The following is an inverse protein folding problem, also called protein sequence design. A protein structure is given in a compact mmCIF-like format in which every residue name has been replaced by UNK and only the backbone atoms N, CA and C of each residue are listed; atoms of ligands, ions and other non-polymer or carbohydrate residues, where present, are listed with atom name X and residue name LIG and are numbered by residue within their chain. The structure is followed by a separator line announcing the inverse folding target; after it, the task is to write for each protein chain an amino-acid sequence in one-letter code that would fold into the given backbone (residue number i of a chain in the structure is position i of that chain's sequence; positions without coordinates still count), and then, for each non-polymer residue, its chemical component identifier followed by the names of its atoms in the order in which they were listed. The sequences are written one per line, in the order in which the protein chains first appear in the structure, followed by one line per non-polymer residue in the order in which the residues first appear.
data_IF_444843671640
#
_entry.id   IF_444843671640
#
_cell.length_a   1.000
_cell.length_b   1.000
_cell.length_c   1.000
_cell.angle_alpha   90.00
_cell.angle_beta   90.00
_cell.angle_gamma   90.00
#
_symmetry.space_group_name_H-M   'P 1'
#
loop_
_entity.id
_entity.type
_entity.pdbx_description
1 polymer ?
#
# COMPACT_ATOMS: atom_id res chain seq x y z
N UNK A 1 -21.71 53.87 9.95
CA UNK A 1 -22.00 53.86 11.46
C UNK A 1 -23.01 52.77 11.40
N UNK A 2 -23.09 51.99 12.20
CA UNK A 2 -24.26 50.28 12.61
C UNK A 2 -25.30 50.78 13.23
N UNK A 3 -26.28 50.15 12.79
CA UNK A 3 -27.58 50.82 14.22
C UNK A 3 -27.87 49.53 14.87
N UNK A 4 -28.15 50.21 16.42
CA UNK A 4 -28.51 49.82 17.34
C UNK A 4 -28.96 47.79 16.98
N UNK A 5 -30.05 48.43 16.21
CA UNK A 5 -30.77 46.70 16.01
C UNK A 5 -30.02 45.98 15.18
N UNK A 6 -28.64 45.99 14.22
CA UNK A 6 -27.76 45.25 13.77
C UNK A 6 -26.98 44.34 14.31
N UNK A 7 -26.46 45.10 15.92
CA UNK A 7 -25.80 44.33 17.12
C UNK A 7 -27.14 43.61 18.03
N UNK A 8 -27.77 43.91 17.85
CA UNK A 8 -29.27 42.82 18.67
C UNK A 8 -29.23 41.32 18.21
N UNK A 9 -29.32 41.76 16.62
CA UNK A 9 -29.34 40.64 15.85
C UNK A 9 -28.26 39.59 15.01
N UNK A 10 -26.89 40.08 15.67
CA UNK A 10 -25.74 39.32 15.55
C UNK A 10 -25.37 39.48 14.02
N UNK A 11 -25.93 40.51 13.21
CA UNK A 11 -25.10 40.22 12.07
C UNK A 11 -24.01 41.28 11.71
N UNK A 12 -22.87 40.91 12.15
CA UNK A 12 -21.79 41.13 11.53
C UNK A 12 -21.40 41.57 9.93
N UNK A 13 -21.82 42.72 9.70
CA UNK A 13 -21.36 43.32 8.31
C UNK A 13 -19.68 43.43 7.91
N UNK A 14 -19.25 42.18 8.29
CA UNK A 14 -17.59 42.57 7.53
C UNK A 14 -17.50 41.26 7.38
N UNK A 15 -18.19 41.10 6.14
CA UNK A 15 -17.84 39.60 5.04
C UNK A 15 -17.86 40.20 3.32
N UNK A 16 -17.58 41.35 3.41
CA UNK A 16 -17.52 42.00 1.81
C UNK A 16 -15.66 42.18 2.01
N UNK A 17 -15.27 41.71 1.03
CA UNK A 17 -14.01 42.24 0.24
C UNK A 17 -14.47 42.98 -1.12
N UNK A 18 -14.42 43.68 -0.76
CA UNK A 18 -14.82 44.78 -2.98
C UNK A 18 -13.12 44.19 -3.22
N UNK A 19 -13.17 43.83 -4.29
CA UNK A 19 -12.44 43.65 -4.99
C UNK A 19 -12.14 44.96 -6.14
N UNK A 20 -11.37 45.30 -6.00
CA UNK A 20 -10.77 47.14 -6.22
C UNK A 20 -9.34 46.82 -6.54
N UNK A 21 -8.73 46.33 -7.82
CA UNK A 21 -7.77 46.90 -8.66
C UNK A 21 -7.41 48.21 -8.10
N UNK A 22 -6.01 48.02 -7.90
CA UNK A 22 -5.15 49.59 -8.09
C UNK A 22 -3.96 48.54 -7.64
N UNK A 23 -2.98 48.79 -8.66
CA UNK A 23 -0.98 48.95 -8.64
C UNK A 23 -0.68 50.00 -7.79
N UNK A 24 0.75 49.60 -7.35
CA UNK A 24 1.63 50.66 -7.15
C UNK A 24 1.78 51.25 -5.85
N UNK A 25 3.05 51.52 -5.39
CA UNK A 25 3.73 52.05 -5.05
C UNK A 25 4.11 52.15 -3.01
N UNK A 26 5.44 51.84 -2.89
CA UNK A 26 6.13 51.67 -1.44
C UNK A 26 5.42 54.09 -0.98
N UNK A 27 4.93 53.55 0.03
CA UNK A 27 5.36 54.90 1.35
C UNK A 27 5.13 54.82 2.83
N UNK A 28 6.48 54.87 3.05
CA UNK A 28 6.95 54.51 4.96
C UNK A 28 5.81 55.67 5.63
N UNK A 29 5.24 55.14 6.38
CA UNK A 29 4.53 55.70 7.88
C UNK A 29 5.09 55.23 9.09
N UNK A 30 5.98 56.00 9.59
CA UNK A 30 6.33 56.21 11.41
C UNK A 30 5.53 55.64 12.07
N UNK A 31 5.03 54.87 12.94
CA UNK A 31 4.37 54.65 13.94
C UNK A 31 5.33 55.07 15.33
N UNK A 32 4.85 55.64 16.15
CA UNK A 32 6.31 56.21 17.37
C UNK A 32 5.70 54.74 18.54
N UNK A 33 7.04 54.36 19.31
CA UNK A 33 6.96 53.82 20.62
C UNK A 33 5.78 53.33 21.25
N UNK A 34 5.57 52.26 21.13
CA UNK A 34 5.70 51.55 22.86
C UNK A 34 6.96 49.91 22.59
N UNK A 35 8.05 49.77 22.68
CA UNK A 35 8.86 48.49 22.95
C UNK A 35 8.39 48.03 24.39
N UNK A 36 8.21 46.44 24.79
CA UNK A 36 8.85 44.83 23.40
C UNK A 36 8.20 43.87 24.78
N UNK A 37 8.84 42.59 24.57
CA UNK A 37 9.20 42.04 23.43
C UNK A 37 8.80 40.76 22.76
N UNK A 38 8.80 40.53 21.23
CA UNK A 38 8.28 39.35 20.86
C UNK A 38 9.20 39.61 19.45
N UNK A 39 10.41 39.39 19.36
CA UNK A 39 10.75 39.15 18.08
C UNK A 39 10.41 37.61 17.26
N UNK A 40 9.74 38.21 16.25
CA UNK A 40 8.88 36.93 15.23
C UNK A 40 9.49 37.13 13.87
N UNK A 41 10.78 37.69 14.01
CA UNK A 41 11.95 37.71 12.47
C UNK A 41 12.40 36.52 12.92
N UNK A 42 11.84 35.07 12.88
CA UNK A 42 12.75 33.96 12.60
C UNK A 42 12.39 33.91 10.94
N UNK A 43 13.83 34.70 10.55
CA UNK A 43 14.32 33.83 8.90
C UNK A 43 14.20 32.46 9.03
N UNK A 44 13.40 31.73 8.37
CA UNK A 44 13.21 30.06 8.16
C UNK A 44 14.36 29.45 6.90
N UNK A 45 14.67 30.93 6.30
CA UNK A 45 15.21 30.29 5.10
C UNK A 45 16.73 29.63 4.79
N UNK A 46 17.04 29.65 6.05
CA UNK A 46 18.27 29.37 6.38
C UNK A 46 18.56 27.81 7.54
N UNK A 47 17.38 27.11 8.11
CA UNK A 47 17.23 26.45 9.05
C UNK A 47 17.67 25.33 7.87
N UNK A 48 19.01 24.59 8.05
CA UNK A 48 18.87 22.72 7.43
C UNK A 48 18.57 22.13 8.81
N UNK A 49 17.60 21.58 7.52
CA UNK A 49 16.40 20.60 8.92
C UNK A 49 17.79 19.16 9.59
N UNK A 50 17.59 19.58 11.01
CA UNK A 50 18.64 18.50 11.97
C UNK A 50 17.98 16.98 11.32
N UNK A 51 19.29 16.35 11.33
CA UNK A 51 18.90 14.65 11.14
C UNK A 51 18.22 14.04 12.09
N UNK A 52 17.48 13.48 12.21
CA UNK A 52 17.02 12.32 13.01
C UNK A 52 15.92 13.67 14.35
N UNK A 53 15.19 14.00 13.74
CA UNK A 53 13.65 13.71 14.77
C UNK A 53 12.62 12.93 13.87
N UNK A 54 12.47 11.78 13.88
CA UNK A 54 11.32 10.53 13.33
C UNK A 54 10.59 10.95 14.40
N UNK A 55 10.18 11.71 15.18
CA UNK A 55 8.43 11.60 15.19
C UNK A 55 8.14 11.45 14.11
N UNK A 56 7.01 10.63 14.13
CA UNK A 56 5.96 9.86 12.82
C UNK A 56 5.11 11.42 13.03
N UNK A 57 5.16 12.19 12.32
CA UNK A 57 4.07 13.34 12.21
C UNK A 57 2.87 12.91 11.88
N UNK A 58 1.70 13.23 12.60
CA UNK A 58 0.92 12.23 11.95
C UNK A 58 0.29 12.86 10.73
N UNK A 59 0.05 11.99 10.21
CA UNK A 59 -0.35 11.37 8.75
C UNK A 59 -1.81 11.97 8.23
N UNK A 60 -2.30 12.81 9.38
CA UNK A 60 -3.73 13.08 9.64
C UNK A 60 -4.43 14.52 9.87
N UNK A 61 -5.04 14.45 8.98
CA UNK A 61 -5.65 15.90 10.05
C UNK A 61 -4.75 17.43 9.88
N UNK A 62 -5.06 18.39 10.53
CA UNK A 62 -4.40 19.94 9.86
C UNK A 62 -2.56 19.76 9.37
N UNK A 63 -2.29 18.76 10.38
CA UNK A 63 -0.75 18.84 10.39
C UNK A 63 -0.16 18.04 9.13
N UNK A 64 -0.87 16.93 8.76
CA UNK A 64 -0.57 15.45 7.26
C UNK A 64 -0.91 16.65 6.04
N UNK A 65 -2.02 17.60 6.48
CA UNK A 65 -1.98 18.57 5.43
C UNK A 65 -0.93 19.50 5.12
N UNK A 66 -0.76 20.34 6.23
CA UNK A 66 0.74 21.03 5.85
C UNK A 66 1.66 20.57 5.62
N UNK A 67 2.09 19.26 5.68
CA UNK A 67 3.44 18.32 5.69
C UNK A 67 3.31 18.04 4.11
N UNK A 68 2.46 17.50 3.73
CA UNK A 68 2.02 17.60 2.21
C UNK A 68 1.76 18.57 0.93
N UNK A 69 1.36 20.07 1.62
CA UNK A 69 1.48 20.93 0.85
C UNK A 69 3.12 21.40 0.89
N UNK A 70 3.70 21.03 2.35
CA UNK A 70 4.92 21.44 2.00
C UNK A 70 6.10 21.27 0.96
N UNK A 71 5.79 19.36 0.71
CA UNK A 71 6.55 18.44 -0.07
C UNK A 71 6.40 18.94 -1.60
N UNK A 72 4.67 19.13 -1.68
CA UNK A 72 4.02 19.63 -2.88
C UNK A 72 4.74 20.41 -3.23
N UNK A 73 5.13 21.74 -2.38
CA UNK A 73 6.05 22.55 -2.74
C UNK A 73 7.74 22.50 -3.27
N UNK A 74 8.10 22.02 -2.22
CA UNK A 74 9.05 21.29 -3.07
C UNK A 74 9.99 21.45 -4.35
N UNK A 75 8.67 19.56 -4.06
CA UNK A 75 8.59 18.94 -5.58
C UNK A 75 8.45 19.85 -6.79
N UNK A 76 7.98 20.80 -6.65
CA UNK A 76 7.11 22.10 -7.61
C UNK A 76 8.62 22.85 -7.77
N UNK A 77 9.37 23.12 -6.84
CA UNK A 77 10.22 24.04 -7.22
C UNK A 77 11.67 23.45 -7.44
N UNK A 78 11.57 21.78 -7.51
CA UNK A 78 12.61 21.19 -7.77
C UNK A 78 12.67 20.72 -9.25
N UNK A 79 11.45 20.49 -9.82
CA UNK A 79 10.96 20.47 -10.94
C UNK A 79 10.85 21.40 -12.27
N UNK A 80 10.59 22.78 -11.36
CA UNK A 80 10.79 24.17 -12.07
C UNK A 80 12.21 24.45 -12.46
N UNK A 81 12.85 23.95 -11.52
CA UNK A 81 14.45 23.86 -11.38
C UNK A 81 14.96 23.32 -12.21
N UNK A 82 14.84 22.14 -12.60
CA UNK A 82 14.79 21.11 -13.49
C UNK A 82 14.72 21.17 -14.59
N UNK A 83 13.53 21.76 -14.83
CA UNK A 83 12.64 22.19 -16.83
C UNK A 83 13.66 23.57 -17.08
N UNK A 84 14.32 24.50 -16.04
CA UNK A 84 14.90 25.55 -16.28
C UNK A 84 16.65 25.34 -16.34
N UNK A 85 16.94 24.35 -15.54
CA UNK A 85 17.90 23.97 -16.81
C UNK A 85 18.17 22.87 -17.84
N UNK A 86 17.02 22.23 -18.13
CA UNK A 86 16.47 22.14 -19.28
C UNK A 86 16.68 23.20 -20.36
N UNK A 87 15.82 23.51 -20.11
CA UNK A 87 15.57 24.96 -21.02
C UNK A 87 16.84 25.67 -21.49
N UNK A 88 17.72 25.79 -20.47
CA UNK A 88 19.13 26.51 -20.33
C UNK A 88 20.15 25.75 -21.52
N UNK A 89 20.41 24.36 -20.94
CA UNK A 89 20.79 23.45 -22.11
C UNK A 89 20.37 23.41 -23.50
N UNK A 90 19.48 23.78 -23.02
CA UNK A 90 18.66 23.69 -24.72
C UNK A 90 18.69 24.72 -25.30
N UNK A 91 18.67 25.89 -24.98
CA UNK A 91 19.28 27.12 -25.53
C UNK A 91 20.82 27.47 -25.58
N UNK A 92 21.68 26.66 -24.74
CA UNK A 92 23.25 26.99 -25.32
C UNK A 92 23.18 25.95 -26.80
N UNK A 93 22.75 24.43 -26.68
CA UNK A 93 23.12 23.64 -27.50
C UNK A 93 22.51 24.23 -29.08
N UNK A 94 21.50 25.62 -29.03
CA UNK A 94 20.71 25.62 -30.32
C UNK A 94 21.21 27.34 -30.94
N UNK A 95 22.08 27.57 -29.33
CA UNK A 95 22.60 29.16 -30.06
C UNK A 95 23.92 28.56 -30.52
N UNK A 96 24.55 27.68 -31.12
CA UNK A 96 26.16 27.41 -31.51
C UNK A 96 25.73 27.21 -33.27
N UNK A 97 24.27 27.03 -33.88
CA UNK A 97 24.53 27.08 -35.33
C UNK A 97 23.55 27.89 -36.23
N UNK A 98 23.81 28.96 -37.19
CA UNK A 98 22.83 29.60 -37.99
C UNK A 98 21.10 28.99 -37.97
N UNK A 99 20.16 29.18 -37.25
CA UNK A 99 19.33 28.53 -37.55
C UNK A 99 18.34 29.05 -38.55
N UNK A 100 17.43 28.18 -39.15
CA UNK A 100 16.30 28.66 -40.02
C UNK A 100 15.01 29.24 -39.35
N UNK A 101 14.29 29.86 -40.14
CA UNK A 101 12.56 30.20 -39.61
C UNK A 101 11.94 28.86 -38.48
N UNK A 102 12.31 27.54 -39.71
CA UNK A 102 11.22 26.43 -39.25
C UNK A 102 11.92 25.69 -37.99
N UNK A 103 13.41 26.13 -37.46
CA UNK A 103 13.63 25.31 -36.01
C UNK A 103 13.60 26.92 -35.32
N UNK A 104 13.53 27.98 -35.13
CA UNK A 104 12.22 28.83 -34.28
C UNK A 104 10.70 28.29 -33.53
N UNK A 105 9.98 27.82 -34.82
CA UNK A 105 8.84 27.53 -34.63
C UNK A 105 9.00 26.23 -33.64
N UNK A 106 9.86 25.22 -33.99
CA UNK A 106 10.39 23.89 -32.79
C UNK A 106 10.91 24.09 -31.35
N UNK A 107 11.57 24.93 -31.43
CA UNK A 107 11.77 26.07 -30.65
C UNK A 107 11.08 26.45 -29.51
N UNK A 108 9.66 26.96 -29.89
CA UNK A 108 8.67 27.74 -29.73
C UNK A 108 7.66 26.18 -28.83
N UNK A 109 7.46 25.52 -30.13
CA UNK A 109 6.69 24.18 -29.68
C UNK A 109 7.65 23.36 -28.27
N UNK A 110 8.75 22.96 -28.46
CA UNK A 110 9.31 22.67 -27.21
C UNK A 110 9.48 23.57 -26.10
N UNK A 111 9.47 24.87 -25.96
CA UNK A 111 9.19 25.15 -24.67
C UNK A 111 7.93 25.31 -23.87
N UNK A 112 6.73 25.39 -25.07
CA UNK A 112 5.33 25.53 -24.35
C UNK A 112 5.20 24.18 -23.83
N UNK A 113 5.58 22.86 -24.63
CA UNK A 113 5.52 22.00 -23.80
C UNK A 113 5.89 21.72 -22.14
N UNK A 114 6.97 22.27 -22.09
CA UNK A 114 7.61 22.47 -21.05
C UNK A 114 6.97 23.43 -20.19
N UNK A 115 5.90 23.91 -20.44
CA UNK A 115 4.89 24.74 -19.28
C UNK A 115 4.42 24.23 -18.50
N UNK A 116 4.46 24.16 -16.92
CA UNK A 116 3.71 23.33 -15.84
C UNK A 116 2.56 23.62 -15.73
N UNK A 117 1.98 22.71 -16.10
CA UNK A 117 0.29 22.77 -16.04
C UNK A 117 0.23 22.82 -14.47
N UNK A 118 -0.40 23.92 -13.91
CA UNK A 118 -0.43 23.81 -12.38
C UNK A 118 -1.48 22.39 -11.64
N UNK A 119 -2.46 22.56 -12.71
CA UNK A 119 -3.99 21.38 -12.46
C UNK A 119 -3.25 19.92 -12.48
N UNK A 120 -2.43 19.91 -13.77
CA UNK A 120 -1.90 18.80 -13.82
C UNK A 120 -1.06 18.13 -12.75
N UNK A 121 -0.09 18.90 -12.55
CA UNK A 121 0.95 18.60 -11.57
C UNK A 121 0.35 18.20 -10.22
N UNK A 122 -0.53 19.03 -9.16
CA UNK A 122 -1.74 18.66 -8.56
C UNK A 122 -2.11 17.12 -8.68
N UNK A 123 -2.99 16.97 -9.64
CA UNK A 123 -3.31 15.87 -10.15
C UNK A 123 -2.46 14.32 -9.57
N UNK A 124 -0.96 14.85 -10.53
CA UNK A 124 0.24 13.58 -10.24
C UNK A 124 0.84 13.55 -8.66
N UNK A 125 0.45 14.38 -8.16
CA UNK A 125 1.15 14.84 -6.42
C UNK A 125 0.01 13.81 -5.72
N UNK A 126 -1.40 13.87 -6.37
CA UNK A 126 -2.30 13.40 -5.68
C UNK A 126 -2.68 11.66 -5.51
N UNK A 127 -2.15 11.34 -6.88
CA UNK A 127 -1.86 9.97 -7.49
C UNK A 127 -0.44 9.65 -6.52
N UNK A 128 0.38 9.65 -7.18
CA UNK A 128 1.75 9.47 -6.02
C UNK A 128 1.49 9.36 -4.76
N UNK A 129 1.01 10.27 -3.88
CA UNK A 129 0.45 10.50 -2.44
C UNK A 129 0.15 9.28 -2.30
N UNK A 130 -1.30 8.53 -2.69
CA UNK A 130 -2.05 7.51 -2.74
C UNK A 130 -0.94 6.48 -2.69
N UNK A 131 -0.39 6.43 -4.30
CA UNK A 131 0.19 4.88 -4.38
C UNK A 131 1.36 4.36 -3.40
N UNK A 132 2.31 5.90 -2.82
CA UNK A 132 2.85 6.02 -1.88
C UNK A 132 2.25 5.35 -0.32
N UNK A 133 1.63 5.92 0.10
CA UNK A 133 0.37 5.22 1.17
C UNK A 133 0.38 3.74 0.83
N UNK A 134 -0.59 3.82 0.08
CA UNK A 134 -0.81 1.85 -0.36
C UNK A 134 0.43 1.22 0.17
N UNK A 135 1.80 1.70 -0.85
CA UNK A 135 3.00 0.83 -0.55
C UNK A 135 3.41 0.61 0.77
N UNK A 136 3.26 1.91 1.60
CA UNK A 136 3.78 1.48 2.89
C UNK A 136 3.17 1.01 3.57
N UNK A 137 1.74 0.91 3.57
CA UNK A 137 0.79 0.17 4.23
C UNK A 137 0.91 -1.54 3.96
N UNK A 138 1.24 -1.55 2.50
CA UNK A 138 1.68 -3.28 2.45
C UNK A 138 2.87 -3.77 3.18
N UNK A 139 3.33 -2.32 2.77
CA UNK A 139 4.95 -2.98 3.30
C UNK A 139 4.81 -3.54 4.50
N UNK A 140 4.43 -2.47 5.56
CA UNK A 140 4.03 -2.77 6.82
C UNK A 140 3.59 -4.09 6.95
N UNK A 141 2.40 -4.05 6.75
CA UNK A 141 1.77 -5.70 6.44
C UNK A 141 2.27 -6.80 6.56
N UNK A 142 3.43 -6.54 5.27
CA UNK A 142 4.34 -7.51 4.81
C UNK A 142 5.26 -7.83 5.48
N UNK A 143 6.33 -7.09 6.01
CA UNK A 143 7.62 -6.89 7.32
C UNK A 143 7.29 -7.49 8.80
N UNK A 144 5.57 -7.00 8.95
CA UNK A 144 5.55 -7.72 10.15
C UNK A 144 4.90 -9.05 10.54
N UNK A 145 4.29 -9.87 9.18
CA UNK A 145 3.64 -10.89 8.77
C UNK A 145 4.41 -11.90 9.35
N UNK A 146 4.07 -12.95 10.35
CA UNK A 146 4.92 -14.07 10.22
C UNK A 146 4.54 -14.92 8.97
N UNK A 147 5.63 -15.62 8.72
CA UNK A 147 5.80 -16.99 7.37
C UNK A 147 6.18 -17.81 8.01
N UNK A 148 5.05 -18.57 7.84
CA UNK A 148 4.96 -20.17 7.98
C UNK A 148 5.51 -20.83 6.46
N UNK A 149 5.09 -21.71 6.66
CA UNK A 149 5.58 -22.62 5.29
C UNK A 149 5.41 -24.66 5.52
N UNK A 150 4.68 -24.48 6.53
CA UNK A 150 4.47 -26.05 6.79
C UNK A 150 3.30 -26.13 7.66
N UNK A 151 2.52 -27.23 7.70
CA UNK A 151 1.09 -27.79 7.94
C UNK A 151 1.65 -27.97 9.43
N UNK A 152 1.13 -27.44 10.72
CA UNK A 152 1.56 -27.63 12.02
C UNK A 152 0.40 -28.75 12.27
N UNK A 153 0.88 -29.48 13.27
CA UNK A 153 0.17 -30.65 13.85
C UNK A 153 -0.27 -29.62 15.06
N UNK A 154 -1.40 -30.19 15.44
CA UNK A 154 -1.74 -29.82 16.67
C UNK A 154 -2.28 -31.05 17.71
N UNK A 155 -2.45 -31.23 18.52
CA UNK A 155 -2.41 -32.49 19.32
C UNK A 155 -3.75 -32.33 20.50
N UNK A 156 -3.88 -30.83 21.30
CA UNK A 156 -5.03 -31.06 22.13
C UNK A 156 -5.52 -29.43 21.97
N UNK A 157 -6.77 -29.54 22.16
CA UNK A 157 -7.88 -28.29 22.27
C UNK A 157 -7.11 -26.92 22.67
N UNK A 158 -6.23 -27.36 23.58
CA UNK A 158 -5.86 -25.38 24.29
C UNK A 158 -4.87 -25.10 23.15
N UNK A 159 -4.19 -25.98 22.38
CA UNK A 159 -3.32 -25.65 21.31
C UNK A 159 -4.21 -25.14 20.36
N UNK A 160 -4.98 -25.66 19.11
CA UNK A 160 -6.26 -25.42 18.75
C UNK A 160 -6.91 -23.48 19.04
N UNK A 161 -7.06 -23.67 20.65
CA UNK A 161 -7.52 -22.08 20.62
C UNK A 161 -6.16 -21.08 20.38
N UNK A 162 -5.04 -21.39 21.25
CA UNK A 162 -3.76 -21.02 21.40
C UNK A 162 -3.55 -20.57 19.88
N UNK A 163 -3.39 -21.37 18.96
CA UNK A 163 -2.64 -21.59 17.46
C UNK A 163 -3.94 -20.34 17.08
N UNK A 164 -5.10 -20.14 17.04
CA UNK A 164 -6.58 -19.09 16.43
C UNK A 164 -6.45 -17.98 17.46
N UNK A 165 -6.99 -18.06 18.91
CA UNK A 165 -6.74 -16.57 19.73
C UNK A 165 -5.45 -15.98 20.22
N UNK A 166 -4.56 -16.55 20.20
CA UNK A 166 -2.88 -15.54 19.88
C UNK A 166 -2.19 -15.30 18.68
N UNK A 167 -2.98 -15.44 17.75
CA UNK A 167 -2.09 -15.62 16.08
C UNK A 167 -2.16 -13.74 16.16
N UNK A 168 -1.55 -13.19 15.16
CA UNK A 168 -1.78 -12.26 14.72
C UNK A 168 -2.97 -11.76 13.61
N UNK A 169 -3.58 -10.33 13.96
CA UNK A 169 -5.06 -10.52 13.64
C UNK A 169 -5.28 -10.13 11.86
N UNK A 170 -3.95 -10.30 11.15
CA UNK A 170 -3.92 -9.87 9.93
C UNK A 170 -3.81 -11.43 8.90
N UNK A 171 -3.31 -12.54 10.13
CA UNK A 171 -3.01 -13.72 9.59
C UNK A 171 -3.90 -14.81 9.36
N UNK A 172 -4.58 -15.19 8.05
CA UNK A 172 -5.45 -16.06 8.20
C UNK A 172 -4.88 -17.76 8.49
N UNK A 173 -5.76 -18.32 9.38
CA UNK A 173 -5.96 -19.62 9.50
C UNK A 173 -6.33 -20.57 9.68
N UNK A 174 -5.90 -21.64 9.33
CA UNK A 174 -6.93 -22.89 8.24
C UNK A 174 -6.60 -23.77 9.08
N UNK A 175 -7.72 -24.33 9.69
CA UNK A 175 -7.56 -25.12 10.66
C UNK A 175 -8.44 -26.55 9.72
N UNK A 176 -7.67 -27.95 9.35
CA UNK A 176 -8.15 -28.74 8.90
C UNK A 176 -8.43 -29.71 10.54
N UNK A 177 -9.90 -30.29 9.93
CA UNK A 177 -10.40 -31.42 11.20
C UNK A 177 -10.10 -32.71 10.44
N UNK A 178 -9.20 -33.66 10.90
CA UNK A 178 -9.52 -34.52 10.19
C UNK A 178 -9.32 -35.92 10.77
N UNK A 179 -9.66 -37.26 10.43
CA UNK A 179 -9.35 -38.68 11.06
C UNK A 179 -8.65 -39.41 10.04
N UNK A 180 -7.87 -40.23 10.62
CA UNK A 180 -6.80 -41.08 9.96
C UNK A 180 -7.64 -41.86 8.85
N UNK A 181 -8.65 -42.93 9.45
CA UNK A 181 -9.61 -43.74 9.14
C UNK A 181 -10.11 -43.44 7.58
N UNK A 182 -10.36 -42.01 7.08
CA UNK A 182 -10.63 -41.79 5.98
C UNK A 182 -10.02 -41.09 5.24
N UNK A 183 -9.82 -41.46 3.43
CA UNK A 183 -8.92 -41.47 2.24
C UNK A 183 -9.00 -39.43 1.89
N UNK A 184 -10.34 -39.39 1.93
CA UNK A 184 -10.82 -37.86 1.66
C UNK A 184 -9.69 -36.86 3.00
N UNK A 185 -9.32 -37.61 3.99
CA UNK A 185 -8.68 -36.92 4.73
C UNK A 185 -7.18 -36.79 4.36
N UNK A 186 -6.76 -38.04 4.12
CA UNK A 186 -5.45 -38.22 3.63
C UNK A 186 -5.06 -37.32 2.43
N UNK A 187 -5.67 -37.52 1.48
CA UNK A 187 -5.68 -36.82 0.22
C UNK A 187 -5.75 -35.08 0.54
N UNK A 188 -6.66 -34.51 1.13
CA UNK A 188 -6.98 -33.37 2.03
C UNK A 188 -5.26 -33.11 3.48
N UNK A 189 -5.06 -33.34 3.57
CA UNK A 189 -3.64 -33.23 4.66
C UNK A 189 -2.55 -33.15 3.64
N UNK A 190 -2.35 -34.16 2.47
CA UNK A 190 -1.36 -33.84 1.05
C UNK A 190 -1.50 -32.67 0.86
N UNK A 191 -2.41 -32.67 0.01
CA UNK A 191 -3.14 -30.57 -0.41
C UNK A 191 -2.78 -29.41 0.42
N UNK A 192 -2.88 -29.71 1.78
CA UNK A 192 -2.65 -28.52 2.27
C UNK A 192 -1.13 -28.21 2.96
N UNK A 193 -0.41 -29.56 2.52
CA UNK A 193 1.11 -29.93 2.68
C UNK A 193 1.65 -28.91 1.40
N UNK A 194 1.10 -29.10 0.27
CA UNK A 194 1.50 -27.98 -0.87
C UNK A 194 1.11 -26.94 -0.86
N UNK A 195 -0.02 -26.58 -0.31
CA UNK A 195 -0.77 -24.99 -0.48
C UNK A 195 0.20 -24.06 0.93
N UNK A 196 0.59 -24.92 2.31
CA UNK A 196 1.44 -24.18 3.13
C UNK A 196 2.77 -23.95 3.07
N UNK A 197 3.47 -24.71 1.92
CA UNK A 197 4.96 -23.84 1.00
C UNK A 197 4.17 -22.83 -0.07
N UNK A 198 3.33 -22.82 -0.27
CA UNK A 198 2.81 -22.08 -2.13
C UNK A 198 2.72 -20.65 -1.03
N UNK A 199 1.84 -20.95 -0.07
CA UNK A 199 0.84 -19.66 0.65
C UNK A 199 1.93 -19.37 2.19
N UNK A 200 2.97 -18.52 2.32
CA UNK A 200 3.04 -18.92 3.37
C UNK A 200 2.83 -17.90 4.58
N UNK A 201 2.34 -16.77 3.82
CA UNK A 201 1.74 -16.24 5.21
C UNK A 201 0.22 -16.55 5.56
N UNK A 202 -0.33 -17.85 5.27
CA UNK A 202 -1.58 -18.44 5.85
C UNK A 202 -1.03 -19.65 6.79
N UNK A 203 -1.52 -19.33 7.77
CA UNK A 203 -1.26 -20.55 8.88
C UNK A 203 -1.98 -22.05 8.87
N UNK A 204 -1.30 -23.01 8.27
CA UNK A 204 -2.01 -24.29 7.97
C UNK A 204 -1.94 -25.20 9.44
N UNK A 205 -2.95 -25.76 9.91
CA UNK A 205 -2.92 -26.43 10.96
C UNK A 205 -3.73 -27.50 10.57
N UNK A 206 -3.35 -28.82 11.28
CA UNK A 206 -4.35 -30.29 11.27
C UNK A 206 -4.34 -30.54 12.71
N UNK A 207 -5.70 -30.98 13.28
CA UNK A 207 -6.05 -31.34 14.43
C UNK A 207 -6.51 -32.39 14.71
N UNK A 208 -6.95 -34.22 14.89
CA UNK A 208 -7.43 -34.81 14.95
C UNK A 208 -8.56 -34.81 15.76
N UNK A 209 -9.60 -35.12 14.69
CA UNK A 209 -11.55 -34.46 15.27
C UNK A 209 -11.63 -34.94 16.57
N UNK A 210 -11.36 -35.83 17.20
CA UNK A 210 -11.80 -36.52 18.15
C UNK A 210 -10.89 -35.78 19.80
N UNK A 211 -9.79 -34.80 19.26
CA UNK A 211 -9.13 -34.27 20.34
C UNK A 211 -9.61 -32.86 20.47
N UNK A 212 -10.48 -32.21 19.80
CA UNK A 212 -11.16 -30.98 20.01
C UNK A 212 -12.12 -30.98 20.81
N UNK A 213 -12.93 -32.38 21.16
CA UNK A 213 -14.17 -32.72 22.17
C UNK A 213 -15.23 -32.39 21.16
N UNK A 214 -15.20 -32.58 20.16
CA UNK A 214 -16.59 -32.21 19.13
C UNK A 214 -17.05 -33.73 19.02
N UNK A 215 -18.20 -33.94 18.99
CA UNK A 215 -19.46 -34.78 18.84
C UNK A 215 -19.08 -35.72 18.44
N UNK A 216 -19.57 -37.30 18.63
CA UNK A 216 -19.07 -38.39 17.67
C UNK A 216 -19.62 -38.70 16.33
N UNK A 217 -20.83 -37.88 16.32
CA UNK A 217 -21.53 -37.93 14.88
C UNK A 217 -20.83 -37.14 13.86
N UNK A 218 -20.64 -35.70 14.38
CA UNK A 218 -19.88 -35.22 13.56
C UNK A 218 -18.26 -35.67 13.02
N UNK A 219 -17.73 -36.58 14.21
CA UNK A 219 -16.58 -37.21 13.69
C UNK A 219 -16.92 -38.18 12.67
N UNK A 220 -17.96 -38.80 12.06
CA UNK A 220 -18.49 -39.22 11.69
C UNK A 220 -18.63 -39.30 10.18
N UNK A 221 -19.59 -37.89 10.38
CA UNK A 221 -20.36 -37.61 9.27
C UNK A 221 -19.48 -36.44 8.39
N UNK A 222 -19.23 -35.50 9.62
CA UNK A 222 -18.48 -34.37 9.37
C UNK A 222 -17.36 -34.03 8.87
N UNK A 223 -16.79 -34.93 8.71
CA UNK A 223 -15.33 -35.12 8.15
C UNK A 223 -15.03 -35.55 6.88
N UNK A 224 -13.83 -34.69 5.95
CA UNK A 224 -13.06 -33.94 6.49
C UNK A 224 -13.55 -32.65 6.66
N UNK A 225 -13.40 -31.72 7.21
CA UNK A 225 -13.64 -30.55 8.00
C UNK A 225 -12.50 -29.68 7.89
N UNK A 226 -13.07 -28.39 6.80
CA UNK A 226 -11.96 -27.20 7.12
C UNK A 226 -12.70 -25.79 7.63
N UNK A 227 -12.03 -25.91 8.86
CA UNK A 227 -12.10 -24.25 9.68
C UNK A 227 -11.18 -22.84 9.20
N UNK A 228 -11.80 -22.13 9.43
CA UNK A 228 -10.99 -20.69 8.51
C UNK A 228 -11.25 -19.77 9.81
N UNK A 229 -9.88 -19.11 10.29
CA UNK A 229 -10.09 -17.70 11.13
C UNK A 229 -9.45 -16.90 10.49
N UNK A 230 -10.10 -15.60 11.19
CA UNK A 230 -8.91 -14.22 10.95
C UNK A 230 -9.21 -13.47 12.06
N UNK A 231 -8.26 -12.70 12.68
CA UNK A 231 -7.98 -12.33 13.74
C UNK A 231 -9.58 -12.99 15.20
N UNK A 232 -9.72 -14.00 15.63
CA UNK A 232 -10.23 -14.66 16.43
C UNK A 232 -11.71 -14.80 16.07
N UNK A 233 -11.94 -14.61 14.77
CA UNK A 233 -13.33 -14.39 13.94
C UNK A 233 -13.00 -15.66 12.79
N UNK A 234 -14.67 -16.73 12.75
CA UNK A 234 -14.51 -17.09 12.19
C UNK A 234 -14.71 -17.07 10.47
N UNK A 235 -14.27 -17.36 9.99
CA UNK A 235 -14.28 -16.60 8.43
C UNK A 235 -15.29 -17.71 7.75
N UNK A 236 -15.11 -18.86 7.42
CA UNK A 236 -15.38 -20.22 7.10
C UNK A 236 -15.56 -21.51 7.78
N UNK A 237 -16.01 -22.17 7.23
CA UNK A 237 -16.50 -23.41 8.25
C UNK A 237 -17.26 -24.43 7.17
N UNK A 238 -16.23 -25.18 6.17
CA UNK A 238 -16.44 -26.27 5.23
C UNK A 238 -16.57 -27.53 6.29
N UNK A 239 -17.60 -28.54 6.01
CA UNK A 239 -17.97 -29.30 6.41
C UNK A 239 -18.43 -30.59 5.32
N UNK A 240 -17.74 -31.64 5.38
CA UNK A 240 -17.78 -32.99 4.57
C UNK A 240 -17.37 -32.38 3.45
N UNK A 241 -16.48 -32.26 3.02
CA UNK A 241 -15.70 -31.38 1.93
C UNK A 241 -15.20 -32.68 1.03
N UNK A 242 -16.03 -34.33 1.51
CA UNK A 242 -15.82 -35.06 0.32
C UNK A 242 -16.84 -35.02 -0.34
N UNK A 243 -18.13 -34.29 -0.29
CA UNK A 243 -19.31 -34.20 -1.08
C UNK A 243 -18.87 -33.07 -2.06
N UNK A 244 -18.01 -32.13 -1.61
CA UNK A 244 -17.40 -31.31 -2.98
C UNK A 244 -16.37 -31.90 -3.75
N UNK A 245 -15.45 -32.63 -3.20
CA UNK A 245 -14.47 -32.72 -4.50
C UNK A 245 -14.41 -34.32 -4.47
N UNK A 246 -15.51 -34.95 -4.13
CA UNK A 246 -15.22 -36.58 -3.63
C UNK A 246 -14.01 -37.18 -2.92
N UNK A 247 -13.25 -38.27 -3.32
CA UNK A 247 -12.33 -39.61 -2.49
C UNK A 247 -10.67 -38.75 -3.08
N UNK A 248 -11.05 -38.40 -3.88
CA UNK A 248 -9.48 -38.06 -4.56
C UNK A 248 -9.56 -36.45 -5.65
N UNK A 249 -8.79 -35.71 -5.06
CA UNK A 249 -8.58 -34.55 -4.95
C UNK A 249 -6.96 -33.97 -4.87
N UNK A 250 -6.88 -32.73 -5.95
CA UNK A 250 -5.52 -32.37 -5.21
C UNK A 250 -5.16 -31.14 -5.13
N UNK A 251 -4.34 -30.77 -5.11
CA UNK A 251 -3.83 -29.29 -4.26
C UNK A 251 -4.51 -28.17 -5.10
N UNK A 252 -4.76 -28.39 -6.40
CA UNK A 252 -5.51 -27.21 -7.32
C UNK A 252 -6.62 -26.96 -6.67
N UNK A 253 -7.40 -27.95 -6.59
CA UNK A 253 -8.85 -27.89 -6.12
C UNK A 253 -9.71 -27.70 -4.90
N UNK A 254 -8.81 -27.71 -3.67
CA UNK A 254 -8.39 -27.18 -2.67
C UNK A 254 -8.05 -25.83 -2.83
N UNK A 255 -7.25 -25.12 -3.51
CA UNK A 255 -7.05 -23.85 -3.91
C UNK A 255 -7.61 -23.00 -4.57
N UNK A 256 -8.41 -23.50 -5.74
CA UNK A 256 -9.34 -23.03 -6.70
C UNK A 256 -10.58 -22.65 -5.50
N UNK A 257 -11.19 -23.77 -4.85
CA UNK A 257 -12.16 -23.56 -3.83
C UNK A 257 -11.87 -22.99 -2.49
N UNK A 258 -10.53 -22.03 -2.10
CA UNK A 258 -10.22 -21.16 -1.59
C UNK A 258 -9.93 -20.15 -1.79
N UNK A 259 -10.07 -20.20 -2.82
CA UNK A 259 -9.62 -18.84 -3.97
C UNK A 259 -11.55 -17.80 -3.93
N UNK A 260 -12.33 -19.02 -4.61
CA UNK A 260 -13.37 -19.11 -4.71
C UNK A 260 -14.62 -18.35 -3.57
N UNK A 261 -14.02 -18.66 -1.98
CA UNK A 261 -14.26 -17.72 -1.01
C UNK A 261 -13.86 -17.14 -0.75
N UNK A 262 -13.10 -16.37 -1.12
CA UNK A 262 -12.32 -15.39 -0.54
C UNK A 262 -11.39 -15.32 0.64
N UNK A 263 -10.96 -16.54 0.56
CA UNK A 263 -10.25 -17.11 2.06
C UNK A 263 -8.30 -17.44 1.71
N UNK A 264 -8.06 -17.19 0.17
CA UNK A 264 -7.14 -17.24 -0.53
C UNK A 264 -7.05 -16.03 -1.53
N UNK A 265 -6.13 -15.39 -1.40
CA UNK A 265 -5.72 -14.03 -2.67
C UNK A 265 -4.37 -14.09 -3.17
N UNK A 266 -3.94 -13.60 -4.23
CA UNK A 266 -3.17 -13.39 -4.98
C UNK A 266 -1.81 -12.98 -4.48
N UNK A 267 -1.97 -11.91 -3.80
CA UNK A 267 -1.25 -11.25 -2.54
C UNK A 267 -1.04 -12.20 -1.38
N UNK A 268 -1.30 -12.98 -1.12
CA UNK A 268 -0.95 -14.03 -0.19
C UNK A 268 -0.31 -15.09 -0.54
N UNK A 269 -0.02 -15.47 -2.15
CA UNK A 269 0.66 -16.04 -2.58
C UNK A 269 2.50 -15.54 -2.29
N UNK A 270 3.37 -16.56 -2.03
CA UNK A 270 5.06 -16.53 -1.78
C UNK A 270 5.57 -17.53 -2.84
N UNK A 271 5.88 -16.42 -4.16
CA UNK A 271 7.09 -16.75 -5.18
C UNK A 271 7.76 -17.61 -4.53
N UNK A 272 8.00 -19.01 -4.43
CA UNK A 272 9.21 -20.03 -4.26
C UNK A 272 9.58 -20.33 -5.82
N UNK A 273 9.47 -19.60 -6.78
CA UNK A 273 10.03 -20.24 -8.01
C UNK A 273 10.84 -19.38 -8.47
N UNK A 274 12.08 -19.20 -8.08
CA UNK A 274 13.38 -18.54 -8.06
C UNK A 274 14.47 -19.37 -7.79
N UNK A 275 14.35 -20.90 -8.29
CA UNK A 275 15.32 -22.14 -8.32
C UNK A 275 15.32 -22.85 -8.96
N UNK A 276 15.94 -23.27 -10.38
CA UNK A 276 15.94 -24.73 -11.06
C UNK A 276 15.02 -24.40 -12.32
N UNK A 277 15.60 -24.03 -13.88
CA UNK A 277 16.17 -23.95 -15.04
C UNK A 277 17.42 -22.78 -15.23
N UNK A 278 18.27 -22.88 -14.98
CA UNK A 278 19.11 -22.60 -15.42
C UNK A 278 20.44 -22.99 -15.07
N UNK A 279 20.60 -24.63 -16.22
CA UNK A 279 21.65 -25.83 -16.66
C UNK A 279 20.88 -26.43 -17.51
N UNK A 280 20.65 -26.29 -18.54
CA UNK A 280 20.42 -27.58 -19.85
C UNK A 280 21.34 -25.99 -21.30
N UNK A 281 22.29 -26.40 -20.87
CA UNK A 281 23.24 -27.29 -22.04
C UNK A 281 23.31 -26.61 -23.50
N UNK A 282 24.11 -25.25 -23.07
CA UNK A 282 25.10 -24.91 -24.71
C UNK A 282 25.28 -26.05 -25.04
N UNK A 283 24.95 -26.94 -26.02
CA UNK A 283 26.09 -28.00 -26.84
C UNK A 283 25.07 -28.37 -27.91
N UNK A 284 25.19 -27.36 -29.47
CA UNK A 284 24.62 -27.80 -30.65
C UNK A 284 25.70 -26.73 -31.09
N UNK A 285 27.15 -27.96 -31.49
CA UNK A 285 27.85 -28.20 -32.93
C UNK A 285 27.78 -27.87 -34.42
N UNK A 286 27.94 -26.66 -34.78
CA UNK A 286 28.27 -26.55 -36.19
C UNK A 286 28.09 -28.05 -36.83
N UNK A 287 26.99 -27.84 -37.83
CA UNK A 287 27.42 -29.17 -39.15
C UNK A 287 26.62 -28.33 -40.28
N UNK A 288 27.39 -27.90 -40.96
CA UNK A 288 28.20 -27.06 -42.45
C UNK A 288 27.47 -28.65 -43.09
N UNK A 289 26.98 -28.75 -43.80
CA UNK A 289 26.64 -30.10 -45.21
C UNK A 289 26.82 -29.12 -46.46
N UNK A 290 27.87 -29.68 -47.18
CA UNK A 290 28.46 -29.73 -48.54
C UNK A 290 27.02 -30.47 -49.30
#
# INVERSE_FOLDING_TARGET
MTTLDDKILGLKTQNYVSSSESEGEDEDYKISGDEDPRDDNIDLSNVAAPPDFRLEVPKTGPKGVIQDYRRYKQLETEQRKEKEKEITALAQKFSVSCQSSLDDEKEKELLKELELDTDEFIQQYHLQRLLQLKEEQERRLQLNSPKFGKVISLENKDQFLDAVDKENPNVIVVVHLYSEDLRSCRAMNGCLQCLAQQYSLVKFCKIIARETGISRNFTKEGLPALLVYKGGQTIGNFVKLEDTFGQDFFASDVESFLIENDILTEELECQLTASVTAKKEDDNSDLDID
#
